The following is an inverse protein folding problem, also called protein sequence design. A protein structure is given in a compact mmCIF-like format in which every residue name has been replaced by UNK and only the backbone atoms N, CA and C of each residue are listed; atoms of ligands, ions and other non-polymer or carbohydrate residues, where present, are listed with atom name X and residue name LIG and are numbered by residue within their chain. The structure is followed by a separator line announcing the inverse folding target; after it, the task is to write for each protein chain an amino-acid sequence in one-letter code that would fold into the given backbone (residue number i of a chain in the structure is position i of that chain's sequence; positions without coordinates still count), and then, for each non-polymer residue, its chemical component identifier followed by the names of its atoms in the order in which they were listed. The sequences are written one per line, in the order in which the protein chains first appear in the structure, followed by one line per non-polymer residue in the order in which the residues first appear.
data_IF_013878122881
#
_entry.id   IF_013878122881
#
_cell.length_a   1.000
_cell.length_b   1.000
_cell.length_c   1.000
_cell.angle_alpha   90.00
_cell.angle_beta   90.00
_cell.angle_gamma   90.00
#
_symmetry.space_group_name_H-M   'P 1'
#
loop_
_entity.id
_entity.type
_entity.pdbx_description
1 polymer ?
#
# COMPACT_ATOMS: atom_id res chain seq x y z
N UNK A 1 -31.08 -62.20 -69.97
CA UNK A 1 -30.62 -63.02 -68.72
C UNK A 1 -30.56 -62.20 -67.46
N UNK A 2 -31.13 -63.05 -66.27
CA UNK A 2 -30.43 -62.32 -65.11
C UNK A 2 -30.98 -61.25 -64.48
N UNK A 3 -32.53 -60.87 -63.98
CA UNK A 3 -32.81 -61.23 -62.50
C UNK A 3 -31.99 -61.20 -61.11
N UNK A 4 -32.43 -60.14 -60.27
CA UNK A 4 -33.14 -59.93 -58.90
C UNK A 4 -32.73 -59.04 -58.58
N UNK A 5 -34.23 -58.45 -58.38
CA UNK A 5 -35.45 -58.41 -57.60
C UNK A 5 -34.70 -58.55 -56.12
N UNK A 6 -35.26 -57.67 -54.75
CA UNK A 6 -36.40 -57.92 -54.04
C UNK A 6 -36.07 -56.58 -53.30
N UNK A 7 -37.67 -56.55 -53.26
CA UNK A 7 -38.40 -55.26 -52.73
C UNK A 7 -38.68 -55.33 -51.01
N UNK A 8 -39.56 -54.78 -49.99
CA UNK A 8 -40.23 -53.96 -50.02
C UNK A 8 -40.20 -53.50 -48.51
N UNK A 9 -41.10 -52.05 -48.50
CA UNK A 9 -41.95 -51.35 -47.27
C UNK A 9 -42.02 -50.61 -47.43
N UNK A 10 -43.20 -49.75 -48.27
CA UNK A 10 -44.48 -49.23 -47.71
C UNK A 10 -44.35 -47.66 -47.07
N UNK A 11 -45.09 -47.25 -47.52
CA UNK A 11 -46.77 -46.58 -47.75
C UNK A 11 -46.74 -45.71 -46.06
N UNK A 12 -47.06 -44.50 -46.03
CA UNK A 12 -48.26 -44.05 -46.91
C UNK A 12 -48.02 -42.22 -46.77
N UNK A 13 -49.01 -42.03 -47.60
CA UNK A 13 -49.94 -40.57 -48.28
C UNK A 13 -49.48 -39.35 -46.63
N UNK A 14 -49.44 -38.32 -47.10
CA UNK A 14 -49.73 -37.09 -47.39
C UNK A 14 -50.62 -36.72 -45.90
N UNK A 15 -50.04 -35.09 -45.61
CA UNK A 15 -51.38 -34.03 -45.23
C UNK A 15 -50.45 -32.66 -45.72
N UNK A 16 -50.47 -32.35 -47.04
CA UNK A 16 -50.37 -30.56 -47.16
C UNK A 16 -50.99 -29.75 -46.15
N UNK A 17 -50.35 -29.25 -44.96
CA UNK A 17 -51.03 -28.10 -44.47
C UNK A 17 -49.33 -26.80 -45.12
N UNK A 18 -50.02 -25.43 -45.26
CA UNK A 18 -49.41 -24.61 -45.92
C UNK A 18 -49.06 -24.11 -44.43
N UNK A 19 -47.65 -24.40 -44.54
CA UNK A 19 -46.95 -23.71 -43.59
C UNK A 19 -46.38 -22.32 -44.17
N UNK A 20 -47.31 -21.47 -43.98
CA UNK A 20 -46.45 -20.14 -43.65
C UNK A 20 -45.70 -19.81 -42.99
N UNK A 21 -44.60 -19.58 -44.12
CA UNK A 21 -43.09 -19.82 -43.30
C UNK A 21 -43.37 -18.30 -43.65
N UNK A 22 -42.82 -17.40 -42.37
CA UNK A 22 -43.21 -15.67 -42.60
C UNK A 22 -41.74 -15.39 -42.96
N UNK A 23 -42.09 -14.36 -43.61
CA UNK A 23 -40.80 -14.02 -44.43
C UNK A 23 -40.19 -13.93 -43.37
N UNK A 24 -38.65 -14.23 -43.55
CA UNK A 24 -37.81 -14.05 -42.90
C UNK A 24 -37.32 -12.68 -42.65
N UNK A 25 -37.48 -12.24 -41.98
CA UNK A 25 -37.77 -10.54 -41.41
C UNK A 25 -35.77 -10.18 -41.49
N UNK A 26 -35.16 -10.46 -42.38
CA UNK A 26 -33.69 -9.91 -42.72
C UNK A 26 -33.47 -8.42 -41.34
N UNK A 27 -33.73 -8.71 -40.34
CA UNK A 27 -33.39 -7.27 -39.36
C UNK A 27 -32.01 -7.13 -39.58
N UNK A 28 -32.22 -5.59 -40.36
CA UNK A 28 -31.12 -4.57 -40.47
C UNK A 28 -30.21 -3.96 -39.70
N UNK A 29 -29.99 -4.70 -38.76
CA UNK A 29 -29.71 -4.32 -37.49
C UNK A 29 -28.25 -4.80 -36.99
N UNK A 30 -27.68 -5.53 -37.37
CA UNK A 30 -26.57 -6.13 -37.47
C UNK A 30 -25.13 -5.22 -37.04
N UNK A 31 -25.10 -4.44 -36.12
CA UNK A 31 -24.27 -3.97 -35.02
C UNK A 31 -22.83 -4.43 -34.85
N UNK A 32 -21.54 -4.78 -35.53
CA UNK A 32 -20.56 -5.10 -34.65
C UNK A 32 -20.02 -4.51 -33.63
N UNK A 33 -20.10 -4.78 -32.67
CA UNK A 33 -20.04 -4.24 -31.32
C UNK A 33 -18.42 -3.66 -30.77
N UNK A 34 -17.74 -4.55 -31.19
CA UNK A 34 -16.33 -4.57 -30.99
C UNK A 34 -16.10 -3.22 -32.13
N UNK A 35 -16.28 -3.23 -33.20
CA UNK A 35 -15.97 -1.97 -34.14
C UNK A 35 -16.48 -0.42 -33.67
N UNK A 36 -18.08 -0.74 -33.31
CA UNK A 36 -19.13 0.38 -33.40
C UNK A 36 -18.44 1.00 -31.51
N UNK A 37 -17.69 0.55 -30.65
CA UNK A 37 -17.25 1.01 -29.48
C UNK A 37 -16.15 2.23 -29.46
N UNK A 38 -16.17 3.15 -29.30
CA UNK A 38 -15.24 4.39 -29.23
C UNK A 38 -14.99 4.52 -28.03
N UNK A 39 -13.19 4.38 -27.58
CA UNK A 39 -12.67 4.61 -26.14
C UNK A 39 -12.02 5.82 -26.13
N UNK A 40 -12.60 6.45 -25.13
CA UNK A 40 -11.86 8.55 -24.97
C UNK A 40 -11.44 8.08 -23.53
N UNK A 41 -10.56 9.10 -22.92
CA UNK A 41 -9.82 9.83 -22.07
C UNK A 41 -10.51 10.70 -21.38
N UNK A 42 -10.78 10.98 -20.14
CA UNK A 42 -11.08 12.36 -19.41
C UNK A 42 -9.34 13.00 -19.23
N UNK A 43 -8.40 12.17 -18.94
CA UNK A 43 -7.51 12.53 -18.97
C UNK A 43 -6.21 12.13 -20.01
N UNK A 44 -5.34 12.56 -19.86
CA UNK A 44 -3.92 11.56 -20.72
C UNK A 44 -3.41 10.35 -20.49
N UNK A 45 -3.70 9.33 -20.84
CA UNK A 45 -3.69 8.13 -20.38
C UNK A 45 -2.01 8.14 -19.26
N UNK A 46 -1.00 8.55 -19.87
CA UNK A 46 0.22 8.82 -19.18
C UNK A 46 0.49 9.33 -18.31
N UNK A 47 -0.81 10.04 -17.87
CA UNK A 47 -0.92 10.36 -16.86
C UNK A 47 -1.61 9.97 -15.48
N UNK A 48 -2.04 9.01 -16.11
CA UNK A 48 -2.96 8.32 -14.85
C UNK A 48 -2.59 6.43 -14.63
N UNK A 49 -2.68 6.00 -13.27
CA UNK A 49 -1.89 4.91 -13.24
C UNK A 49 -3.23 3.90 -13.61
N UNK A 50 -2.93 2.78 -14.15
CA UNK A 50 -3.61 1.76 -14.60
C UNK A 50 -4.60 1.22 -13.55
N UNK A 51 -4.37 0.75 -12.22
CA UNK A 51 -5.49 1.58 -11.03
C UNK A 51 -6.79 2.21 -11.30
N UNK A 52 -6.46 3.47 -11.95
CA UNK A 52 -7.28 4.69 -11.90
C UNK A 52 -7.97 4.73 -12.99
N UNK A 53 -7.73 3.79 -14.03
CA UNK A 53 -8.18 3.94 -15.42
C UNK A 53 -10.00 3.96 -15.88
N UNK A 54 -11.05 3.29 -14.75
CA UNK A 54 -12.10 3.02 -15.19
C UNK A 54 -12.36 4.46 -14.77
N UNK A 55 -12.76 5.21 -14.02
CA UNK A 55 -12.61 6.73 -13.76
C UNK A 55 -12.50 7.48 -14.75
N UNK A 56 -11.80 6.83 -15.80
CA UNK A 56 -10.62 8.46 -16.95
C UNK A 56 -11.23 7.68 -18.06
N UNK A 57 -12.09 6.36 -18.41
CA UNK A 57 -12.39 5.79 -19.29
C UNK A 57 -14.04 5.88 -19.94
N UNK A 58 -14.26 6.46 -20.94
CA UNK A 58 -15.43 6.92 -21.32
C UNK A 58 -15.82 6.62 -22.92
N UNK A 59 -16.89 5.55 -22.52
CA UNK A 59 -17.61 4.93 -23.81
C UNK A 59 -18.12 5.20 -24.68
N UNK A 60 -18.66 5.23 -26.01
CA UNK A 60 -19.19 5.97 -26.96
C UNK A 60 -19.19 4.80 -27.92
N UNK A 61 -20.65 5.30 -28.52
CA UNK A 61 -21.18 4.18 -29.39
C UNK A 61 -21.00 4.99 -31.00
N UNK A 62 -20.09 4.74 -31.97
CA UNK A 62 -19.88 5.15 -33.28
C UNK A 62 -21.31 5.33 -34.11
N UNK A 63 -21.92 4.11 -33.88
CA UNK A 63 -23.64 4.43 -34.52
C UNK A 63 -24.68 4.66 -33.53
N UNK A 64 -24.29 5.36 -32.24
CA UNK A 64 -25.21 6.08 -31.76
C UNK A 64 -26.18 5.06 -31.21
N UNK A 65 -26.18 4.33 -31.77
CA UNK A 65 -27.84 3.08 -31.25
C UNK A 65 -27.27 2.44 -30.18
N UNK A 66 -25.83 2.44 -29.07
CA UNK A 66 -25.71 1.28 -28.55
C UNK A 66 -25.37 1.78 -27.06
N UNK A 67 -25.54 1.36 -25.89
CA UNK A 67 -24.84 2.32 -24.82
C UNK A 67 -24.07 1.18 -24.08
N UNK A 68 -23.31 1.59 -23.47
CA UNK A 68 -21.93 0.28 -22.77
C UNK A 68 -21.94 0.07 -21.51
N UNK A 69 -21.79 -0.83 -20.81
CA UNK A 69 -21.69 -0.88 -19.57
C UNK A 69 -20.18 -1.59 -19.05
N UNK A 70 -19.46 -1.32 -18.57
CA UNK A 70 -17.83 -1.67 -18.23
C UNK A 70 -17.70 -2.24 -16.87
N UNK A 71 -17.02 -2.61 -17.11
CA UNK A 71 -16.02 -3.57 -15.77
C UNK A 71 -14.91 -3.85 -15.74
N UNK A 72 -14.15 -3.61 -15.03
CA UNK A 72 -12.72 -3.85 -14.72
C UNK A 72 -12.56 -5.05 -13.89
N UNK A 73 -11.63 -5.80 -15.54
CA UNK A 73 -11.40 -6.66 -15.15
C UNK A 73 -10.07 -7.26 -13.91
N UNK A 74 -8.89 -6.58 -14.77
CA UNK A 74 -7.58 -6.07 -14.08
C UNK A 74 -6.78 -5.38 -14.30
N UNK A 75 -5.70 -4.82 -13.71
CA UNK A 75 -4.64 -3.58 -14.01
C UNK A 75 -3.65 -4.34 -13.81
N UNK A 76 -2.47 -3.35 -14.32
CA UNK A 76 -1.49 -3.84 -14.24
C UNK A 76 -0.75 -2.31 -14.15
N UNK A 77 0.09 -1.79 -12.93
CA UNK A 77 0.45 -0.70 -13.22
C UNK A 77 1.97 -0.70 -13.41
N UNK A 78 2.39 -1.92 -13.64
CA UNK A 78 4.22 -2.44 -13.44
C UNK A 78 4.33 -2.15 -15.36
N UNK A 79 2.91 -2.54 -16.36
CA UNK A 79 3.34 -2.41 -17.55
C UNK A 79 2.51 -1.27 -18.12
N UNK A 80 1.27 -0.65 -17.15
CA UNK A 80 0.51 0.80 -18.11
C UNK A 80 -0.97 -0.02 -18.76
N UNK A 81 -1.26 -1.42 -18.24
CA UNK A 81 -2.36 -1.91 -18.86
C UNK A 81 -3.57 -2.53 -18.11
N UNK A 82 -4.38 -2.45 -18.82
CA UNK A 82 -5.82 -2.70 -18.47
C UNK A 82 -6.75 -3.24 -19.10
N UNK A 83 -7.22 -4.18 -18.96
CA UNK A 83 -8.59 -5.18 -19.16
C UNK A 83 -9.50 -4.43 -18.49
N UNK A 84 -10.15 -4.74 -19.54
CA UNK A 84 -12.36 -4.05 -19.11
C UNK A 84 -13.10 -5.32 -19.76
N UNK A 85 -14.17 -5.36 -19.49
CA UNK A 85 -15.39 -6.54 -20.21
C UNK A 85 -16.23 -5.06 -20.38
N UNK A 86 -16.35 -4.98 -21.36
CA UNK A 86 -17.82 -4.31 -22.42
C UNK A 86 -19.24 -5.11 -21.96
N UNK A 87 -20.30 -4.62 -22.35
CA UNK A 87 -21.57 -5.40 -22.32
C UNK A 87 -21.93 -4.48 -23.04
N UNK A 88 -22.59 -4.60 -24.71
CA UNK A 88 -23.36 -3.77 -25.02
C UNK A 88 -24.73 -3.83 -24.66
N UNK A 89 -25.91 -2.44 -25.01
CA UNK A 89 -26.87 -2.44 -24.84
C UNK A 89 -27.46 -2.09 -26.19
N UNK A 90 -28.40 -2.61 -26.72
CA UNK A 90 -28.96 -2.47 -28.05
C UNK A 90 -30.63 -2.46 -27.33
N UNK A 91 -31.29 -1.27 -27.21
CA UNK A 91 -32.67 -1.32 -27.06
C UNK A 91 -33.19 -1.66 -25.82
N UNK A 92 -32.54 -1.70 -24.62
CA UNK A 92 -32.19 -2.19 -23.40
C UNK A 92 -32.40 -3.71 -23.08
N UNK A 93 -31.68 -4.41 -23.84
CA UNK A 93 -31.32 -5.87 -24.05
C UNK A 93 -29.93 -5.86 -24.15
N UNK A 94 -29.00 -6.56 -22.76
CA UNK A 94 -28.11 -6.63 -22.62
C UNK A 94 -27.56 -7.97 -24.12
N UNK A 95 -26.22 -7.80 -24.94
CA UNK A 95 -25.53 -8.49 -25.31
C UNK A 95 -24.63 -9.31 -24.74
N UNK A 96 -24.14 -9.55 -25.52
CA UNK A 96 -22.35 -10.28 -25.36
C UNK A 96 -21.66 -9.77 -24.94
N UNK A 97 -21.22 -9.62 -24.16
CA UNK A 97 -19.71 -9.19 -23.26
C UNK A 97 -18.66 -9.38 -24.00
N UNK A 98 -17.49 -8.37 -24.21
CA UNK A 98 -16.20 -8.64 -24.75
C UNK A 98 -15.53 -8.06 -23.90
N UNK A 99 -14.12 -8.65 -23.78
CA UNK A 99 -12.94 -7.96 -23.43
C UNK A 99 -11.87 -7.00 -23.97
N UNK A 100 -11.33 -6.06 -23.68
CA UNK A 100 -10.56 -5.33 -24.09
C UNK A 100 -9.55 -4.81 -23.59
N UNK A 101 -8.68 -4.83 -24.18
CA UNK A 101 -6.96 -4.55 -23.20
C UNK A 101 -6.65 -3.01 -24.09
N UNK A 102 -6.44 -2.19 -22.88
CA UNK A 102 -5.91 -1.06 -23.13
C UNK A 102 -4.64 -0.80 -22.58
N UNK A 103 -3.49 -0.58 -23.81
CA UNK A 103 -2.12 0.18 -22.79
C UNK A 103 -2.01 1.47 -23.20
N UNK A 104 -1.21 1.61 -22.20
CA UNK A 104 -0.08 3.00 -22.32
C UNK A 104 -0.78 4.15 -21.37
N UNK A 105 -1.00 3.91 -20.00
CA UNK A 105 -1.64 3.96 -18.98
C UNK A 105 -0.38 4.68 -18.43
N UNK A 106 -0.31 5.11 -17.37
CA UNK A 106 1.04 5.67 -16.40
C UNK A 106 1.54 4.53 -15.61
N UNK A 107 2.70 3.95 -15.97
CA UNK A 107 3.44 3.17 -15.06
C UNK A 107 3.91 2.77 -13.80
N UNK A 108 4.30 2.94 -12.61
CA UNK A 108 3.88 3.04 -11.19
C UNK A 108 5.83 2.58 -11.12
N UNK A 109 6.72 3.27 -10.56
CA UNK A 109 7.93 3.00 -10.40
C UNK A 109 7.72 1.92 -9.48
N UNK A 110 7.54 1.98 -8.39
CA UNK A 110 7.30 1.40 -6.82
C UNK A 110 7.00 0.20 -7.46
N UNK A 111 5.77 -0.33 -8.07
CA UNK A 111 5.37 -1.40 -8.59
C UNK A 111 6.61 -1.88 -9.49
N UNK A 112 7.06 -1.45 -9.82
CA UNK A 112 8.45 -2.34 -11.07
C UNK A 112 9.49 -2.52 -9.88
N UNK A 113 9.50 -1.73 -8.95
CA UNK A 113 10.77 -1.83 -8.38
C UNK A 113 10.36 -2.43 -7.17
N UNK A 114 9.19 -3.56 -6.77
CA UNK A 114 9.09 -4.56 -6.18
C UNK A 114 9.92 -5.98 -6.00
N UNK A 115 9.96 -6.09 -7.57
CA UNK A 115 10.64 -7.36 -8.31
C UNK A 115 11.96 -7.12 -7.37
N UNK A 116 12.90 -6.05 -7.58
CA UNK A 116 14.01 -6.31 -7.19
C UNK A 116 14.20 -6.31 -5.50
N UNK A 117 14.60 -7.61 -5.56
CA UNK A 117 14.91 -8.62 -4.38
C UNK A 117 16.11 -8.55 -3.47
N UNK A 118 17.28 -8.46 -4.16
CA UNK A 118 18.41 -8.21 -3.60
C UNK A 118 19.68 -7.34 -4.50
N UNK A 119 20.36 -6.20 -4.22
CA UNK A 119 21.56 -6.31 -5.14
C UNK A 119 22.56 -6.42 -4.46
N UNK A 120 23.71 -7.06 -5.40
CA UNK A 120 24.85 -6.51 -5.03
C UNK A 120 26.27 -6.42 -6.13
N UNK A 121 27.46 -6.46 -5.63
CA UNK A 121 28.53 -6.67 -6.16
C UNK A 121 29.57 -7.22 -6.92
N UNK A 122 29.86 -7.13 -7.81
CA UNK A 122 31.00 -8.21 -8.61
C UNK A 122 32.36 -7.98 -7.87
N UNK A 123 33.30 -9.04 -8.13
CA UNK A 123 34.54 -9.06 -7.37
C UNK A 123 34.65 -8.40 -5.77
N UNK A 124 33.58 -7.87 -5.05
CA UNK A 124 33.72 -7.25 -3.84
C UNK A 124 34.53 -8.02 -2.92
N UNK A 125 34.73 -9.58 -3.00
CA UNK A 125 35.26 -10.49 -1.83
C UNK A 125 36.99 -10.19 -1.78
N UNK A 126 37.18 -9.81 -3.49
CA UNK A 126 38.76 -9.20 -3.58
C UNK A 126 38.84 -8.00 -2.89
N UNK A 127 38.32 -7.10 -2.68
CA UNK A 127 38.95 -5.80 -2.38
C UNK A 127 38.35 -5.20 -1.11
N UNK A 128 39.39 -4.38 -0.80
CA UNK A 128 38.05 -3.44 0.93
C UNK A 128 37.42 -2.41 0.36
N UNK A 129 36.48 -2.22 1.20
CA UNK A 129 35.77 -1.02 0.92
C UNK A 129 35.87 -0.10 0.20
N UNK A 130 36.88 0.63 0.92
CA UNK A 130 37.54 2.32 0.06
C UNK A 130 38.05 2.08 -1.30
N UNK A 131 39.27 0.65 -0.92
CA UNK A 131 39.73 0.54 -2.39
C UNK A 131 38.73 -0.38 -3.69
N UNK A 132 37.74 -0.48 -3.25
CA UNK A 132 37.03 -0.95 -4.20
C UNK A 132 35.92 0.10 -4.54
N UNK A 133 35.45 1.13 -3.59
CA UNK A 133 34.97 2.78 -4.18
C UNK A 133 35.90 3.24 -5.17
N UNK A 134 37.14 3.55 -4.47
CA UNK A 134 38.14 4.01 -5.48
C UNK A 134 38.86 3.49 -6.92
N UNK A 135 38.35 2.46 -6.86
CA UNK A 135 38.85 1.93 -8.19
C UNK A 135 37.48 1.49 -9.13
N UNK A 136 36.46 1.56 -9.26
CA UNK A 136 35.30 1.54 -9.34
C UNK A 136 34.23 1.97 -9.69
N UNK A 137 34.44 3.29 -9.07
CA UNK A 137 32.87 4.49 -8.47
C UNK A 137 32.65 5.27 -9.81
N UNK A 138 33.46 5.15 -11.23
CA UNK A 138 33.02 5.42 -12.22
C UNK A 138 32.55 4.44 -12.84
N UNK A 139 32.44 3.54 -13.19
CA UNK A 139 32.03 2.46 -13.26
C UNK A 139 31.14 1.30 -12.56
N UNK A 140 30.57 2.07 -11.45
CA UNK A 140 29.72 1.07 -10.52
C UNK A 140 28.81 0.50 -11.15
N UNK A 141 28.34 1.17 -12.15
CA UNK A 141 27.00 0.27 -12.38
C UNK A 141 26.93 -0.74 -12.95
N UNK A 142 28.05 -1.23 -13.77
CA UNK A 142 28.61 -1.96 -14.55
C UNK A 142 28.80 -3.42 -13.46
N UNK A 143 29.83 -3.00 -12.18
CA UNK A 143 29.36 -3.63 -11.37
C UNK A 143 28.22 -4.31 -10.36
N UNK A 144 27.28 -3.66 -10.68
CA UNK A 144 26.32 -4.34 -10.07
C UNK A 144 25.02 -5.72 -10.30
N UNK A 145 25.16 -6.71 -9.49
CA UNK A 145 23.97 -7.14 -9.97
C UNK A 145 22.93 -7.33 -9.45
N UNK A 146 21.77 -7.78 -9.79
CA UNK A 146 20.79 -7.52 -9.40
C UNK A 146 19.91 -9.05 -9.11
N UNK A 147 18.80 -9.61 -8.21
CA UNK A 147 18.43 -10.40 -8.38
C UNK A 147 16.56 -10.08 -8.22
N UNK A 148 16.11 -10.48 -9.33
CA UNK A 148 14.74 -10.23 -10.08
C UNK A 148 13.80 -11.67 -9.79
N UNK A 149 12.85 -11.66 -10.17
CA UNK A 149 12.44 -13.22 -10.49
C UNK A 149 12.87 -13.21 -11.97
N UNK A 150 13.21 -12.40 -12.79
CA UNK A 150 13.19 -12.87 -14.25
C UNK A 150 14.51 -12.62 -14.94
N UNK A 151 15.37 -11.36 -14.13
CA UNK A 151 16.62 -10.89 -14.63
C UNK A 151 18.29 -11.37 -13.40
N UNK A 152 18.78 -11.44 -13.73
CA UNK A 152 20.48 -11.31 -13.16
C UNK A 152 21.23 -10.21 -13.04
N UNK A 153 21.18 -9.00 -14.51
CA UNK A 153 22.20 -7.83 -14.34
C UNK A 153 21.07 -6.98 -14.58
N UNK A 154 21.68 -5.45 -13.83
CA UNK A 154 21.05 -4.76 -13.83
C UNK A 154 20.63 -4.16 -14.95
N UNK A 155 21.70 -4.18 -16.03
CA UNK A 155 21.56 -3.42 -17.38
C UNK A 155 20.29 -4.09 -18.29
N UNK A 156 19.93 -5.02 -17.53
CA UNK A 156 18.75 -6.49 -18.73
C UNK A 156 17.24 -5.49 -17.91
N UNK A 157 17.35 -5.37 -16.53
CA UNK A 157 16.41 -5.00 -15.70
C UNK A 157 15.85 -3.40 -16.03
N UNK A 158 16.88 -2.63 -16.46
CA UNK A 158 17.01 -1.51 -16.85
C UNK A 158 15.94 -1.30 -18.06
N UNK A 159 16.35 -1.98 -19.11
CA UNK A 159 16.79 -1.96 -20.75
C UNK A 159 14.51 -2.24 -20.48
N UNK A 160 14.41 -3.49 -19.67
CA UNK A 160 13.48 -3.95 -20.11
C UNK A 160 12.28 -2.67 -19.50
N UNK A 161 12.39 -2.58 -18.74
CA UNK A 161 11.00 -1.63 -17.82
C UNK A 161 11.49 -0.50 -18.43
N UNK A 162 12.76 0.48 -19.57
CA UNK A 162 13.67 1.47 -19.69
C UNK A 162 13.55 2.41 -19.06
N UNK A 163 14.03 2.11 -17.32
CA UNK A 163 14.48 2.77 -16.02
C UNK A 163 15.72 3.45 -16.66
N UNK A 164 15.86 4.55 -15.66
CA UNK A 164 17.58 5.78 -15.90
C UNK A 164 18.08 5.20 -14.66
N UNK A 165 19.35 5.46 -14.62
CA UNK A 165 19.43 5.49 -13.61
C UNK A 165 20.43 6.91 -13.27
N UNK A 166 19.92 7.97 -11.65
CA UNK A 166 20.03 9.03 -12.10
C UNK A 166 21.55 9.09 -10.79
N UNK A 167 21.61 8.32 -10.39
CA UNK A 167 22.51 8.58 -9.31
C UNK A 167 22.47 6.79 -8.47
N UNK A 168 24.08 6.27 -8.51
CA UNK A 168 24.87 5.06 -8.13
C UNK A 168 25.88 5.49 -6.96
N UNK A 169 25.59 5.51 -5.88
CA UNK A 169 26.91 5.33 -4.60
C UNK A 169 27.19 4.21 -3.90
N UNK A 170 27.74 3.93 -3.51
CA UNK A 170 28.42 3.08 -2.64
C UNK A 170 29.04 3.76 -1.84
N UNK A 171 28.84 3.65 0.08
CA UNK A 171 29.81 4.53 0.97
C UNK A 171 30.20 2.95 2.08
N UNK A 172 30.93 3.41 2.59
CA UNK A 172 31.37 2.41 3.72
C UNK A 172 30.55 2.26 4.83
N UNK A 173 29.91 1.69 5.72
CA UNK A 173 29.18 1.71 6.37
C UNK A 173 30.14 1.09 7.85
N UNK A 174 30.17 -0.08 7.44
CA UNK A 174 31.68 -0.81 8.39
C UNK A 174 32.59 -1.96 7.80
N UNK A 175 33.63 -0.62 7.84
CA UNK A 175 34.77 -1.43 7.32
C UNK A 175 35.25 -2.35 7.95
N UNK A 176 35.41 -2.20 9.39
CA UNK A 176 35.76 -3.62 9.90
C UNK A 176 35.26 -4.70 9.84
N UNK A 177 34.07 -5.08 9.49
CA UNK A 177 33.33 -6.01 8.73
C UNK A 177 33.15 -6.16 7.41
N UNK A 178 33.66 -5.09 6.50
CA UNK A 178 33.75 -5.59 5.08
C UNK A 178 32.04 -5.52 4.88
N UNK A 179 31.72 -4.27 5.21
CA UNK A 179 30.11 -3.76 4.86
C UNK A 179 29.82 -2.36 4.22
N UNK A 180 29.47 -2.25 3.31
CA UNK A 180 29.07 -0.97 2.25
C UNK A 180 27.27 -0.81 2.43
N UNK A 181 27.10 0.01 1.61
CA UNK A 181 25.90 1.10 1.78
C UNK A 181 25.76 1.19 0.19
N UNK A 182 25.32 0.69 -0.38
CA UNK A 182 24.75 0.91 -1.97
C UNK A 182 23.47 1.38 -2.29
N UNK A 183 23.18 2.59 -2.76
CA UNK A 183 22.68 3.60 -3.23
C UNK A 183 22.36 4.14 -4.77
N UNK A 184 21.34 3.32 -5.20
CA UNK A 184 20.39 3.56 -6.53
C UNK A 184 19.29 4.40 -6.60
N UNK A 185 19.03 5.47 -7.10
CA UNK A 185 18.03 6.22 -7.66
C UNK A 185 17.98 5.84 -8.79
N UNK A 186 16.94 5.35 -9.29
CA UNK A 186 15.68 4.79 -10.12
C UNK A 186 15.23 5.97 -10.87
N UNK A 187 14.53 6.19 -12.24
CA UNK A 187 14.01 6.71 -13.02
C UNK A 187 13.01 6.18 -13.89
N UNK A 188 12.12 6.94 -13.96
CA UNK A 188 11.00 6.70 -14.98
C UNK A 188 9.94 7.79 -15.50
N UNK A 189 9.96 8.25 -16.48
CA UNK A 189 9.11 9.20 -16.70
C UNK A 189 9.78 10.49 -15.67
N UNK A 190 8.58 10.75 -15.20
CA UNK A 190 8.58 11.90 -14.09
C UNK A 190 8.90 11.26 -12.77
N UNK A 191 8.55 10.16 -12.29
CA UNK A 191 9.21 9.41 -11.36
C UNK A 191 10.20 9.22 -10.69
N UNK A 192 11.17 9.29 -9.97
CA UNK A 192 12.33 8.70 -8.95
C UNK A 192 12.54 8.31 -7.57
N UNK A 193 12.53 7.19 -7.95
CA UNK A 193 12.88 6.19 -6.33
C UNK A 193 14.49 5.50 -5.98
N UNK A 194 14.85 6.34 -4.61
CA UNK A 194 15.82 5.57 -4.27
C UNK A 194 15.61 4.12 -3.62
N UNK A 195 16.35 3.39 -3.67
CA UNK A 195 16.62 2.18 -3.13
C UNK A 195 18.18 1.79 -2.69
N UNK A 196 18.12 1.46 -1.61
CA UNK A 196 19.76 1.33 -0.56
C UNK A 196 19.62 -0.18 -0.08
N UNK A 197 20.66 -0.77 -0.36
CA UNK A 197 21.07 -2.27 0.42
C UNK A 197 22.35 -2.39 1.31
N UNK A 198 22.36 -3.17 1.70
CA UNK A 198 23.58 -3.34 2.55
C UNK A 198 24.54 -5.01 1.84
N UNK A 199 25.17 -4.26 1.47
CA UNK A 199 26.61 -5.16 0.70
C UNK A 199 27.62 -5.53 1.50
N UNK A 200 27.68 -6.68 2.06
CA UNK A 200 28.58 -7.24 3.10
C UNK A 200 29.20 -8.45 2.24
N UNK A 201 30.73 -9.06 2.86
CA UNK A 201 31.61 -9.72 2.10
C UNK A 201 32.70 -9.14 1.70
N UNK A 202 32.81 -7.94 1.57
CA UNK A 202 34.20 -7.09 1.44
C UNK A 202 35.35 -8.08 2.17
N UNK A 203 36.81 -7.63 1.52
CA UNK A 203 37.48 -7.82 2.17
C UNK A 203 38.11 -6.99 3.53
N UNK A 204 38.00 -7.90 4.76
CA UNK A 204 38.66 -7.71 5.84
C UNK A 204 39.85 -7.29 5.83
N UNK A 205 40.64 -6.58 6.91
CA UNK A 205 42.01 -6.42 7.01
C UNK A 205 41.87 -7.34 8.16
N UNK A 206 42.79 -8.06 8.17
CA UNK A 206 42.96 -9.27 9.53
C UNK A 206 44.39 -8.11 10.01
N UNK A 207 43.56 -7.27 11.64
CA UNK A 207 44.49 -6.70 12.38
C UNK A 207 45.20 -7.95 13.02
N UNK A 208 46.61 -8.00 12.20
CA UNK A 208 47.52 -8.77 12.78
C UNK A 208 47.67 -8.42 14.21
N UNK A 209 47.75 -9.15 15.36
CA UNK A 209 48.23 -8.65 16.92
C UNK A 209 49.13 -8.28 16.62
N UNK A 210 49.44 -6.93 16.98
CA UNK A 210 51.15 -6.41 17.34
C UNK A 210 51.06 -6.87 18.83
N UNK A 211 51.92 -8.07 18.86
CA UNK A 211 53.13 -8.20 19.67
C UNK A 211 53.97 -7.14 20.04
N UNK A 212 54.06 -6.31 20.97
CA UNK A 212 54.71 -5.49 21.72
C UNK A 212 56.24 -6.20 21.63
N UNK A 213 57.31 -5.43 21.08
CA UNK A 213 58.91 -5.61 21.17
C UNK A 213 59.12 -5.55 22.71
N UNK A 214 59.08 -6.55 23.25
CA UNK A 214 59.69 -6.41 24.75
C UNK A 214 61.20 -6.32 24.31
N UNK A 215 62.11 -5.63 24.79
CA UNK A 215 63.76 -5.55 24.91
C UNK A 215 64.16 -6.84 24.78
N UNK A 216 65.14 -6.95 24.02
CA UNK A 216 66.39 -8.66 23.79
C UNK A 216 66.73 -8.58 25.28
N UNK A 217 67.11 -10.00 25.14
CA UNK A 217 68.18 -10.62 25.78
C UNK A 217 68.48 -12.18 24.43
N UNK A 218 69.58 -12.18 24.38
CA UNK A 218 70.33 -13.37 23.46
C UNK A 218 70.18 -14.44 22.96
N UNK A 219 69.97 -15.06 22.06
CA UNK A 219 70.53 -16.70 21.16
C UNK A 219 70.70 -17.37 22.13
N UNK A 220 70.31 -18.77 21.82
CA UNK A 220 71.20 -20.34 21.39
C UNK A 220 70.23 -20.95 22.64
N UNK A 221 69.37 -21.79 22.36
CA UNK A 221 69.49 -23.06 22.70
C UNK A 221 67.33 -23.71 22.66
N UNK A 222 67.09 -24.43 22.13
CA UNK A 222 67.30 -25.86 21.41
C UNK A 222 65.95 -26.05 20.71
N UNK A 223 66.68 -27.04 19.77
CA UNK A 223 65.50 -27.80 18.67
C UNK A 223 64.48 -28.41 19.74
N UNK A 224 63.45 -28.55 19.57
CA UNK A 224 62.77 -29.68 19.44
C UNK A 224 61.20 -29.68 18.63
N UNK A 225 60.78 -30.06 17.64
CA UNK A 225 59.32 -30.29 16.89
C UNK A 225 58.32 -29.34 17.24
N UNK A 226 57.36 -29.37 15.89
CA UNK A 226 55.77 -28.99 15.88
C UNK A 226 55.07 -29.98 16.45
N UNK A 227 54.47 -29.92 17.35
CA UNK A 227 53.34 -30.88 17.91
C UNK A 227 51.94 -29.89 17.41
N UNK A 228 50.94 -31.23 16.77
CA UNK A 228 50.29 -30.84 16.15
C UNK A 228 49.09 -30.43 17.16
N UNK A 229 48.29 -29.95 16.63
CA UNK A 229 47.05 -29.02 17.48
C UNK A 229 45.96 -30.47 17.86
N UNK A 230 46.33 -30.53 19.42
CA UNK A 230 45.29 -30.98 20.21
C UNK A 230 44.00 -31.16 19.78
N UNK A 231 43.44 -32.70 20.04
CA UNK A 231 41.69 -32.95 19.76
C UNK A 231 41.00 -32.23 20.72
N UNK A 232 39.93 -32.30 19.82
CA UNK A 232 38.63 -31.63 20.25
C UNK A 232 38.38 -32.22 21.60
N UNK A 233 38.13 -31.71 22.84
CA UNK A 233 37.73 -32.01 24.05
C UNK A 233 36.21 -32.15 23.65
N UNK A 234 35.47 -33.51 24.23
CA UNK A 234 34.27 -33.91 24.27
C UNK A 234 33.75 -33.30 25.11
N UNK A 235 32.58 -33.05 25.20
CA UNK A 235 31.73 -32.17 26.12
C UNK A 235 31.29 -33.33 27.25
N UNK A 236 31.45 -33.12 28.34
CA UNK A 236 31.67 -33.95 29.62
C UNK A 236 29.80 -33.85 29.61
N UNK A 237 29.00 -35.15 30.01
CA UNK A 237 27.97 -35.53 30.58
C UNK A 237 27.34 -34.90 31.69
N UNK A 238 26.04 -34.31 31.31
CA UNK A 238 25.65 -33.47 32.72
C UNK A 238 25.17 -34.50 33.29
N UNK A 239 26.14 -35.02 34.49
CA UNK A 239 25.27 -35.40 35.81
C UNK A 239 24.18 -34.50 36.20
N UNK A 240 22.96 -35.43 36.34
CA UNK A 240 21.76 -35.04 37.63
C UNK A 240 22.13 -34.46 38.61
N UNK A 241 21.29 -33.22 38.64
CA UNK A 241 20.93 -32.39 39.38
C UNK A 241 18.98 -31.85 39.83
N UNK A 242 18.78 -33.02 40.41
CA UNK A 242 17.25 -33.14 40.64
C UNK A 242 17.09 -31.83 41.38
N UNK A 243 16.99 -30.77 40.40
CA UNK A 243 15.99 -29.72 41.54
C UNK A 243 14.49 -29.74 40.94
N UNK A 244 13.82 -29.99 42.22
CA UNK A 244 12.34 -30.16 42.31
C UNK A 244 11.73 -28.73 42.58
N UNK A 245 11.03 -28.47 41.46
CA UNK A 245 10.32 -27.59 41.50
C UNK A 245 8.89 -27.58 42.43
N UNK A 246 8.87 -26.70 43.72
CA UNK A 246 7.79 -26.96 44.39
C UNK A 246 7.13 -26.48 43.55
N UNK A 247 5.61 -27.76 44.05
CA UNK A 247 4.00 -27.37 43.18
C UNK A 247 3.48 -26.11 43.39
N UNK A 248 3.02 -24.93 42.75
CA UNK A 248 2.56 -23.95 42.66
C UNK A 248 1.09 -24.11 43.74
N UNK A 249 1.04 -23.39 45.11
CA UNK A 249 0.18 -23.04 45.79
C UNK A 249 -1.42 -23.15 44.96
N UNK A 250 -2.40 -23.67 45.57
CA UNK A 250 -4.12 -23.36 44.62
C UNK A 250 -4.06 -21.81 44.95
N UNK A 251 -5.02 -20.97 43.67
CA UNK A 251 -5.34 -19.94 43.73
C UNK A 251 -6.69 -20.34 45.04
N UNK A 252 -6.69 -19.52 45.91
CA UNK A 252 -7.84 -18.72 46.90
C UNK A 252 -9.20 -18.17 45.94
N UNK A 253 -9.87 -19.11 46.34
CA UNK A 253 -11.23 -18.39 46.23
C UNK A 253 -11.56 -16.65 46.46
N UNK A 254 -12.34 -16.67 45.41
CA UNK A 254 -12.55 -14.98 45.73
C UNK A 254 -13.61 -14.62 46.93
N UNK A 255 -13.44 -13.38 47.72
CA UNK A 255 -14.53 -13.53 48.87
C UNK A 255 -15.94 -13.52 47.83
N UNK A 256 -16.98 -13.68 48.68
CA UNK A 256 -18.35 -13.13 48.34
C UNK A 256 -18.78 -11.81 48.65
N UNK A 257 -18.97 -10.72 47.56
CA UNK A 257 -19.39 -9.80 47.53
C UNK A 257 -20.52 -9.69 48.55
N UNK A 258 -20.08 -8.68 49.75
CA UNK A 258 -21.26 -8.59 50.83
C UNK A 258 -22.59 -8.29 50.37
N UNK A 259 -23.73 -8.53 51.39
CA UNK A 259 -25.02 -8.66 51.18
C UNK A 259 -25.67 -7.14 50.89
N UNK A 260 -26.43 -7.03 49.89
CA UNK A 260 -27.52 -5.70 49.82
C UNK A 260 -27.69 -5.16 51.47
N UNK A 261 -27.59 -3.91 51.62
CA UNK A 261 -28.61 -2.97 52.56
C UNK A 261 -29.52 -2.10 51.51
N UNK A 262 -30.59 -1.83 52.45
CA UNK A 262 -31.87 -1.95 51.64
C UNK A 262 -32.49 -0.37 51.33
N UNK A 263 -33.17 -0.07 50.24
CA UNK A 263 -33.96 1.18 50.11
C UNK A 263 -34.58 1.89 50.84
N UNK A 264 -34.50 3.54 50.56
CA UNK A 264 -36.05 4.00 50.08
C UNK A 264 -35.83 4.92 49.78
N UNK A 265 -37.48 5.59 49.75
CA UNK A 265 -37.31 5.61 47.57
C UNK A 265 -37.94 7.27 47.17
N UNK A 266 -38.85 6.96 46.35
CA UNK A 266 -39.31 7.70 45.04
C UNK A 266 -38.61 9.67 45.07
N UNK A 267 -38.43 9.58 43.84
CA UNK A 267 -38.87 10.88 43.47
C UNK A 267 -38.96 10.74 41.72
N UNK A 268 -40.67 10.97 40.86
CA UNK A 268 -40.55 10.43 39.63
C UNK A 268 -39.67 12.18 38.79
N UNK A 269 -39.31 11.74 37.77
CA UNK A 269 -38.95 12.30 36.88
C UNK A 269 -40.60 12.34 35.66
N UNK A 270 -40.94 13.12 35.69
CA UNK A 270 -42.26 14.23 35.48
C UNK A 270 -41.96 14.06 33.62
N UNK A 271 -43.24 13.41 32.29
CA UNK A 271 -43.06 13.88 31.58
C UNK A 271 -42.16 15.17 30.89
N UNK A 272 -41.17 14.27 29.25
CA UNK A 272 -40.37 15.76 29.04
C UNK A 272 -41.50 16.52 28.00
N UNK A 273 -40.74 17.75 28.47
CA UNK A 273 -41.59 18.97 28.01
C UNK A 273 -41.26 18.76 26.77
N UNK A 274 -42.43 19.91 25.78
CA UNK A 274 -42.39 19.92 24.47
C UNK A 274 -41.16 20.95 23.97
N UNK A 275 -40.78 20.75 22.36
CA UNK A 275 -39.67 21.73 22.09
C UNK A 275 -40.77 22.90 21.57
N UNK A 276 -39.75 24.16 22.13
CA UNK A 276 -40.31 25.71 21.51
C UNK A 276 -39.76 25.40 20.29
N UNK A 277 -40.50 26.25 19.51
CA UNK A 277 -40.43 26.66 18.08
C UNK A 277 -39.20 27.47 17.98
N UNK A 278 -38.28 27.55 16.79
CA UNK A 278 -37.11 28.01 16.70
C UNK A 278 -38.20 29.53 16.39
N UNK A 279 -37.19 30.66 16.93
CA UNK A 279 -37.10 32.10 16.28
C UNK A 279 -37.05 32.05 15.13
N UNK A 280 -37.44 33.04 14.50
CA UNK A 280 -37.52 33.20 12.78
C UNK A 280 -35.99 34.11 12.90
N UNK A 281 -35.37 33.68 11.53
CA UNK A 281 -33.78 34.91 11.22
C UNK A 281 -34.65 36.00 11.41
N UNK A 282 -33.50 36.72 11.74
CA UNK A 282 -34.13 38.53 11.55
C UNK A 282 -33.65 39.19 10.01
N UNK A 283 -34.39 39.66 9.34
CA UNK A 283 -33.65 40.46 8.13
C UNK A 283 -32.16 40.95 7.78
N UNK A 284 -31.41 40.66 7.05
CA UNK A 284 -30.10 41.24 6.85
C UNK A 284 -30.01 42.53 6.61
N UNK A 285 -29.79 43.61 7.10
CA UNK A 285 -29.41 45.25 7.21
C UNK A 285 -28.70 45.76 6.15
N UNK A 286 -29.24 46.60 5.32
CA UNK A 286 -28.52 47.18 3.99
C UNK A 286 -27.47 47.67 4.00
N UNK A 287 -26.84 47.41 3.37
CA UNK A 287 -25.13 47.56 3.36
C UNK A 287 -24.82 49.48 2.89
N UNK A 288 -25.34 50.68 3.60
CA UNK A 288 -24.77 52.06 3.13
C UNK A 288 -23.40 52.15 3.22
N UNK A 289 -22.92 53.16 2.07
CA UNK A 289 -22.19 54.34 1.90
C UNK A 289 -20.73 53.47 2.50
N UNK A 290 -19.80 53.74 1.24
CA UNK A 290 -18.74 54.14 1.13
C UNK A 290 -17.83 55.15 1.54
N UNK A 291 -16.71 54.96 2.02
CA UNK A 291 -15.95 55.92 2.62
C UNK A 291 -14.78 55.26 1.33
N UNK A 292 -13.77 56.70 1.01
CA UNK A 292 -13.15 56.79 -0.29
C UNK A 292 -11.51 56.41 0.65
N UNK A 293 -10.47 55.76 0.03
CA UNK A 293 -9.07 55.44 0.20
C UNK A 293 -9.03 56.41 0.69
N UNK A 294 -7.64 56.01 2.06
CA UNK A 294 -6.93 56.56 2.93
C UNK A 294 -5.23 56.37 2.01
N UNK A 295 -4.61 57.50 1.53
CA UNK A 295 -3.17 57.12 0.46
C UNK A 295 -2.42 56.34 0.82
N UNK A 296 -1.71 55.75 -0.11
CA UNK A 296 -0.61 54.77 0.07
C UNK A 296 0.51 55.67 1.13
N UNK A 297 1.19 54.47 1.76
CA UNK A 297 2.35 54.91 2.53
C UNK A 297 3.00 53.06 1.48
N UNK A 298 4.26 53.75 0.98
CA UNK A 298 5.36 52.86 0.12
C UNK A 298 5.18 51.19 0.66
N UNK A 299 4.33 50.22 -0.34
CA UNK A 299 5.02 48.79 0.28
C UNK A 299 6.50 48.65 -0.40
N UNK A 300 7.10 48.11 0.46
CA UNK A 300 8.41 47.85 0.15
C UNK A 300 8.01 46.65 -1.49
N UNK A 301 9.25 46.93 -2.08
CA UNK A 301 9.27 45.63 -3.47
C UNK A 301 8.87 44.13 -3.22
N UNK A 302 8.04 43.80 -3.35
CA UNK A 302 7.73 42.20 -3.53
C UNK A 302 8.95 41.64 -3.77
N UNK A 303 9.45 40.70 -2.52
CA UNK A 303 10.19 39.41 -2.99
C UNK A 303 9.43 38.95 -4.21
N UNK A 304 10.16 38.37 -5.19
CA UNK A 304 9.88 37.50 -6.53
C UNK A 304 8.55 36.38 -6.09
N UNK A 305 7.90 35.80 -6.58
CA UNK A 305 7.04 34.80 -6.29
C UNK A 305 8.09 33.44 -6.40
N UNK A 306 8.17 32.70 -5.32
CA UNK A 306 8.35 30.92 -5.82
C UNK A 306 8.06 30.62 -6.49
N UNK A 307 8.48 29.79 -7.37
CA UNK A 307 7.88 28.98 -8.06
C UNK A 307 7.31 27.58 -7.70
N UNK A 308 5.53 27.38 -8.26
CA UNK A 308 5.36 25.99 -7.34
C UNK A 308 6.34 24.86 -6.93
N UNK A 309 6.23 24.43 -6.14
CA UNK A 309 7.32 23.13 -6.02
C UNK A 309 6.15 22.26 -6.43
N UNK A 310 6.92 21.18 -7.13
CA UNK A 310 6.46 19.94 -7.84
C UNK A 310 6.09 18.94 -6.77
N UNK A 311 4.73 18.33 -7.01
CA UNK A 311 4.89 17.25 -6.47
C UNK A 311 5.62 15.66 -6.45
N UNK A 312 6.53 15.55 -5.88
CA UNK A 312 7.50 14.70 -5.99
C UNK A 312 8.83 14.34 -5.38
N UNK A 313 8.60 14.48 -4.20
CA UNK A 313 9.83 14.77 -3.26
C UNK A 313 9.86 13.47 -2.68
N UNK A 314 10.60 12.21 -3.07
CA UNK A 314 10.65 10.86 -2.56
C UNK A 314 10.84 11.27 -0.51
N UNK A 315 10.55 10.64 0.04
CA UNK A 315 10.77 10.55 1.71
C UNK A 315 12.22 10.85 1.62
N UNK A 316 12.11 11.85 2.22
CA UNK A 316 13.75 11.82 2.64
C UNK A 316 13.92 11.32 4.05
N UNK A 317 15.38 9.96 3.94
CA UNK A 317 15.72 9.77 5.15
C UNK A 317 15.72 10.36 6.48
N UNK A 318 15.82 11.96 6.57
CA UNK A 318 15.97 12.80 7.14
C UNK A 318 14.52 12.17 8.44
N UNK A 319 14.97 12.85 9.58
CA UNK A 319 13.91 13.20 10.57
C UNK A 319 12.67 14.05 9.91
N UNK A 320 11.67 13.59 10.17
CA UNK A 320 10.52 14.51 10.04
C UNK A 320 10.62 15.72 10.71
N UNK A 321 10.41 17.01 9.63
CA UNK A 321 10.49 18.17 10.32
C UNK A 321 9.34 18.66 10.93
N UNK A 322 8.45 18.14 10.39
CA UNK A 322 6.81 18.44 11.09
C UNK A 322 5.84 17.35 10.53
N UNK A 323 4.41 17.59 11.51
CA UNK A 323 3.73 16.05 10.99
C UNK A 323 3.38 15.90 9.52
N UNK A 324 3.27 16.81 8.01
CA UNK A 324 3.17 16.93 7.36
C UNK A 324 3.82 15.87 6.74
N UNK A 325 5.50 16.60 7.02
CA UNK A 325 6.33 15.63 6.64
C UNK A 325 6.46 14.39 7.25
N UNK A 326 6.35 13.63 8.44
CA UNK A 326 5.79 12.82 8.87
C UNK A 326 4.69 12.10 8.27
N UNK A 327 3.81 12.64 7.85
CA UNK A 327 2.71 11.69 7.16
C UNK A 327 2.79 11.07 5.80
N UNK A 328 3.89 12.18 5.12
CA UNK A 328 4.47 12.24 3.80
C UNK A 328 5.26 11.07 3.44
N UNK A 329 6.08 10.45 5.01
CA UNK A 329 7.31 9.23 4.89
C UNK A 329 6.56 8.57 5.99
N UNK A 330 5.29 8.12 6.14
CA UNK A 330 4.87 7.21 7.13
C UNK A 330 5.35 7.04 8.21
N UNK A 331 5.48 8.24 8.82
CA UNK A 331 6.26 8.30 10.25
C UNK A 331 5.54 8.37 11.45
N UNK A 332 4.02 8.93 10.75
CA UNK A 332 3.19 9.88 11.73
C UNK A 332 2.24 8.98 12.50
N UNK A 333 1.19 8.14 11.56
CA UNK A 333 1.05 6.92 11.75
C UNK A 333 1.43 5.80 11.20
N UNK A 334 1.77 5.14 12.15
CA UNK A 334 2.35 3.51 11.82
C UNK A 334 1.91 1.69 12.56
N UNK A 335 2.16 1.29 11.89
CA UNK A 335 1.79 -0.40 11.67
C UNK A 335 2.78 -1.46 12.31
N UNK A 336 2.72 -2.13 12.86
CA UNK A 336 3.41 -2.81 13.40
C UNK A 336 3.00 -4.34 13.52
N UNK A 337 3.82 -5.07 12.92
CA UNK A 337 3.05 -6.18 11.65
C UNK A 337 3.39 -7.39 13.18
N UNK A 338 4.64 -7.24 13.86
CA UNK A 338 4.86 -8.04 14.80
C UNK A 338 4.35 -7.75 15.99
N UNK A 339 3.31 -7.07 15.84
CA UNK A 339 2.91 -6.89 17.75
C UNK A 339 1.97 -7.67 18.14
N UNK A 340 2.01 -8.42 19.01
CA UNK A 340 0.67 -9.68 19.36
C UNK A 340 -0.44 -9.55 18.81
N UNK A 341 -1.08 -8.12 18.97
CA UNK A 341 -2.14 -7.86 18.75
C UNK A 341 -2.50 -7.87 17.01
N UNK A 342 -1.19 -7.51 16.45
CA UNK A 342 -1.92 -7.41 14.66
C UNK A 342 -2.63 -8.65 13.86
N UNK A 343 -2.98 -9.57 14.75
CA UNK A 343 -3.68 -10.11 13.56
C UNK A 343 -5.09 -10.62 14.10
N UNK A 344 -5.47 -10.44 15.35
CA UNK A 344 -6.62 -10.14 16.32
C UNK A 344 -7.55 -8.36 15.72
N UNK A 345 -6.33 -7.32 15.78
CA UNK A 345 -6.74 -6.53 15.01
C UNK A 345 -7.41 -6.02 13.52
N UNK A 346 -6.77 -6.94 12.54
CA UNK A 346 -6.77 -7.65 11.11
C UNK A 346 -8.19 -7.66 11.27
N UNK A 347 -8.53 -9.14 11.74
CA UNK A 347 -9.39 -9.82 12.06
C UNK A 347 -10.70 -9.06 12.57
N UNK A 348 -10.51 -7.90 14.31
CA UNK A 348 -11.70 -6.86 14.52
C UNK A 348 -11.89 -5.92 13.34
N UNK A 349 -10.93 -5.46 12.65
CA UNK A 349 -11.58 -4.75 11.48
C UNK A 349 -11.91 -5.44 10.27
N UNK A 350 -12.04 -6.69 9.65
CA UNK A 350 -12.68 -7.35 9.11
C UNK A 350 -13.94 -7.69 9.37
N UNK A 351 -13.94 -8.18 10.45
CA UNK A 351 -15.57 -7.89 11.26
C UNK A 351 -16.10 -6.86 10.91
N UNK A 352 -15.39 -5.35 11.89
CA UNK A 352 -16.08 -4.14 11.19
C UNK A 352 -16.85 -4.05 10.15
N UNK A 353 -15.83 -4.47 9.45
CA UNK A 353 -16.31 -4.03 7.61
C UNK A 353 -17.92 -4.85 7.22
N UNK A 354 -17.97 -6.06 7.98
CA UNK A 354 -18.67 -6.71 7.43
C UNK A 354 -19.75 -6.35 7.88
N UNK A 355 -20.41 -5.40 8.86
CA UNK A 355 -21.43 -4.78 9.48
C UNK A 355 -21.80 -3.94 8.48
N UNK A 356 -23.59 -3.66 7.90
CA UNK A 356 -23.80 -2.57 6.96
C UNK A 356 -23.22 -1.05 7.62
N UNK A 357 -22.79 -0.59 6.32
CA UNK A 357 -21.93 0.65 6.56
C UNK A 357 -23.45 1.84 7.09
N UNK A 358 -23.42 2.05 8.37
CA UNK A 358 -24.38 2.83 8.73
C UNK A 358 -23.87 4.73 8.72
N UNK A 359 -22.58 4.88 8.96
CA UNK A 359 -21.84 6.01 8.93
C UNK A 359 -20.52 6.04 8.41
N UNK A 360 -19.62 6.75 8.91
CA UNK A 360 -18.06 6.79 8.59
C UNK A 360 -17.40 5.49 9.45
N UNK A 361 -16.34 4.87 8.59
CA UNK A 361 -15.56 3.70 9.52
C UNK A 361 -14.30 4.37 9.96
N UNK A 362 -14.75 4.68 11.06
CA UNK A 362 -13.67 5.81 12.01
C UNK A 362 -12.60 4.46 12.82
N UNK A 363 -11.54 5.49 12.93
CA UNK A 363 -10.68 5.10 13.83
C UNK A 363 -10.31 6.12 14.71
N UNK A 364 -10.63 6.00 15.97
CA UNK A 364 -10.21 7.10 16.96
C UNK A 364 -9.09 6.49 17.56
N UNK A 365 -8.10 7.41 18.24
CA UNK A 365 -7.03 7.48 19.38
C UNK A 365 -7.69 7.78 20.67
N UNK A 366 -7.60 7.12 21.74
CA UNK A 366 -8.47 7.41 22.80
C UNK A 366 -7.48 8.24 23.84
N UNK A 367 -7.63 8.58 24.95
CA UNK A 367 -6.69 9.27 25.95
C UNK A 367 -5.65 7.96 26.62
N UNK A 368 -5.98 7.18 26.60
CA UNK A 368 -5.29 6.11 27.25
C UNK A 368 -4.30 4.96 26.20
N UNK A 369 -4.80 6.14 24.92
CA UNK A 369 -3.66 5.16 23.88
C UNK A 369 -3.97 4.36 23.32
N UNK A 370 -5.37 3.43 23.96
CA UNK A 370 -6.20 2.52 22.67
C UNK A 370 -6.43 3.37 21.69
N UNK A 371 -7.04 1.79 20.69
CA UNK A 371 -7.45 2.31 19.35
C UNK A 371 -8.50 1.92 19.68
N UNK A 372 -9.64 2.42 18.31
CA UNK A 372 -11.07 2.19 18.51
C UNK A 372 -11.98 2.30 17.48
N UNK A 373 -12.75 1.21 16.86
CA UNK A 373 -13.57 1.53 16.04
C UNK A 373 -15.03 2.00 16.10
N UNK A 374 -15.37 2.87 15.16
CA UNK A 374 -17.04 3.63 15.26
C UNK A 374 -17.24 3.31 14.15
N UNK A 375 -18.48 3.44 13.95
CA UNK A 375 -19.09 3.71 12.30
C UNK A 375 -20.62 4.92 12.24
N UNK A 376 -20.86 5.09 13.36
CA UNK A 376 -21.91 6.13 13.78
C UNK A 376 -21.39 6.75 15.55
N UNK A 377 -22.48 7.91 15.65
CA UNK A 377 -22.58 8.37 16.73
C UNK A 377 -22.79 7.24 18.19
N UNK A 378 -23.88 6.84 17.95
CA UNK A 378 -24.11 5.40 18.74
C UNK A 378 -24.15 4.41 18.82
N UNK A 379 -22.58 4.05 17.84
CA UNK A 379 -22.10 2.65 18.06
C UNK A 379 -21.18 2.51 19.63
N UNK A 380 -21.04 0.88 20.13
CA UNK A 380 -20.36 0.77 20.49
C UNK A 380 -18.81 0.66 20.47
N UNK A 381 -17.71 1.87 21.02
CA UNK A 381 -16.55 0.99 19.71
C UNK A 381 -16.25 -0.12 20.85
N UNK A 382 -15.83 -0.54 19.03
CA UNK A 382 -14.78 -1.63 19.18
C UNK A 382 -13.03 -1.60 19.71
N UNK A 383 -12.17 -2.05 20.82
CA UNK A 383 -11.36 -1.73 20.84
C UNK A 383 -10.32 -2.61 20.17
N UNK A 384 -9.57 -2.15 19.63
CA UNK A 384 -8.36 -2.51 18.77
C UNK A 384 -6.85 -2.65 20.05
N UNK A 385 -5.96 -3.29 19.78
CA UNK A 385 -4.88 -3.75 20.24
C UNK A 385 -3.40 -2.53 19.90
N UNK A 386 -2.29 -2.91 20.09
CA UNK A 386 -1.68 -2.20 19.96
C UNK A 386 -0.51 -1.66 18.68
N UNK A 387 -1.37 -2.68 17.58
CA UNK A 387 -0.43 -2.87 16.51
C UNK A 387 -0.65 -1.86 15.69
N UNK A 388 -1.37 -0.57 15.81
CA UNK A 388 -1.15 0.85 15.53
C UNK A 388 -0.56 1.72 15.74
N UNK A 389 -0.28 2.69 15.74
CA UNK A 389 0.63 3.71 16.74
C UNK A 389 0.79 4.59 16.11
N UNK A 390 0.89 6.22 16.77
CA UNK A 390 0.45 7.52 16.11
C UNK A 390 1.91 8.20 16.91
N UNK A 391 2.52 8.96 16.40
CA UNK A 391 3.96 9.55 17.07
C UNK A 391 3.25 11.31 17.24
N UNK A 392 3.16 11.69 18.38
CA UNK A 392 2.71 12.25 19.34
C UNK A 392 3.82 13.95 19.14
N UNK A 393 4.88 13.47 18.84
CA UNK A 393 6.08 14.18 18.70
C UNK A 393 5.73 15.62 17.59
N UNK A 394 4.47 15.62 16.83
CA UNK A 394 4.40 16.46 16.38
C UNK A 394 2.59 17.11 16.87
N UNK A 395 2.39 16.63 18.02
CA UNK A 395 1.14 17.28 18.42
C UNK A 395 0.02 15.77 18.78
N UNK A 396 -0.79 16.13 19.34
CA UNK A 396 -2.07 15.12 19.68
C UNK A 396 -2.78 14.83 18.80
N UNK A 397 -3.03 13.72 18.13
CA UNK A 397 -3.86 13.19 17.34
C UNK A 397 -5.42 13.84 16.84
N UNK A 398 -6.19 14.26 17.90
CA UNK A 398 -7.10 15.27 17.97
C UNK A 398 -7.00 16.76 16.90
N UNK A 399 -5.66 16.99 17.68
CA UNK A 399 -5.03 18.58 17.01
C UNK A 399 -4.73 18.67 15.63
N UNK A 400 -4.38 17.78 15.06
CA UNK A 400 -3.80 16.96 13.99
C UNK A 400 -4.29 16.36 12.84
N UNK A 401 -4.76 15.38 13.16
CA UNK A 401 -5.75 14.43 12.52
C UNK A 401 -7.39 14.95 12.34
N UNK A 402 -7.23 14.77 10.70
CA UNK A 402 -8.98 14.75 9.89
C UNK A 402 -9.33 13.59 9.46
N UNK A 403 -10.16 13.34 9.12
CA UNK A 403 -11.27 12.69 8.37
C UNK A 403 -10.57 12.75 7.09
N UNK A 404 -10.57 11.56 6.14
CA UNK A 404 -10.16 11.99 4.80
C UNK A 404 -11.37 12.64 3.94
N UNK A 405 -12.55 12.59 4.83
CA UNK A 405 -14.13 13.06 4.17
C UNK A 405 -14.02 14.44 4.49
N UNK A 406 -13.90 15.24 5.61
CA UNK A 406 -14.41 16.44 6.02
C UNK A 406 -13.10 17.08 6.97
N UNK A 407 -12.95 18.15 6.69
CA UNK A 407 -11.54 19.12 7.45
C UNK A 407 -12.23 19.15 8.87
N UNK A 408 -13.20 19.00 9.49
CA UNK A 408 -13.62 18.97 11.21
C UNK A 408 -13.67 18.16 11.80
N UNK A 409 -13.97 16.89 11.15
CA UNK A 409 -13.85 15.43 11.82
C UNK A 409 -12.46 15.27 12.37
N UNK A 410 -12.34 14.82 13.44
CA UNK A 410 -11.28 14.69 14.70
C UNK A 410 -10.68 13.12 14.61
N UNK A 411 -10.79 12.50 13.47
CA UNK A 411 -10.41 10.58 13.61
C UNK A 411 -10.05 10.70 12.07
N UNK A 412 -9.69 8.90 12.14
CA UNK A 412 -8.88 8.82 11.27
C UNK A 412 -10.08 8.03 10.38
N UNK A 413 -9.92 7.64 9.26
CA UNK A 413 -11.19 6.95 8.31
C UNK A 413 -10.16 5.48 8.23
N UNK A 414 -11.28 4.27 8.28
CA UNK A 414 -10.88 2.85 7.96
C UNK A 414 -11.47 2.63 5.87
N UNK A 415 -10.62 2.05 5.36
CA UNK A 415 -11.05 2.38 3.88
C UNK A 415 -10.83 0.64 3.75
N UNK A 416 -11.49 -0.03 3.16
CA UNK A 416 -11.32 -1.58 2.78
C UNK A 416 -11.39 -2.25 1.60
N UNK A 417 -10.42 -2.87 0.48
CA UNK A 417 -10.21 -2.66 -0.47
C UNK A 417 -10.59 -4.56 -0.76
N UNK A 418 -11.27 -4.80 -1.47
CA UNK A 418 -12.21 -6.16 -1.95
C UNK A 418 -11.72 -6.55 -3.07
N UNK A 419 -11.47 -7.40 -2.65
CA UNK A 419 -11.22 -9.09 -3.87
C UNK A 419 -12.08 -9.78 -4.07
N UNK A 420 -12.81 -9.66 -5.27
CA UNK A 420 -14.62 -10.12 -5.10
C UNK A 420 -15.06 -10.26 -3.79
N UNK A 421 -16.06 -11.33 -3.10
CA UNK A 421 -16.68 -10.92 -1.72
C UNK A 421 -15.28 -10.91 -0.55
N UNK A 422 -13.74 -11.02 -0.66
CA UNK A 422 -13.13 -10.80 0.20
C UNK A 422 -12.49 -9.85 0.72
N UNK A 423 -12.29 -9.42 1.39
CA UNK A 423 -11.03 -8.05 1.92
C UNK A 423 -9.81 -8.51 1.69
N UNK A 424 -9.10 -7.64 0.45
CA UNK A 424 -7.68 -7.85 0.02
C UNK A 424 -6.76 -6.67 0.56
N UNK A 425 -7.21 -6.12 1.29
CA UNK A 425 -6.68 -4.52 1.62
C UNK A 425 -6.94 -3.86 2.78
N UNK A 426 -6.75 -3.54 3.61
CA UNK A 426 -7.51 -2.41 4.69
C UNK A 426 -6.32 -1.15 4.84
N UNK A 427 -6.73 -0.24 5.04
CA UNK A 427 -6.00 1.38 4.59
C UNK A 427 -6.53 2.02 5.23
N UNK A 428 -5.91 3.29 6.52
CA UNK A 428 -6.34 4.17 7.35
C UNK A 428 -5.53 5.27 6.56
N UNK A 429 -6.99 6.09 6.07
CA UNK A 429 -7.07 7.48 5.57
C UNK A 429 -7.47 8.55 6.42
N UNK A 430 -6.38 9.62 6.73
CA UNK A 430 -6.22 10.54 7.20
C UNK A 430 -6.31 11.83 6.50
N UNK A 431 -6.40 13.26 6.87
CA UNK A 431 -5.43 14.36 6.19
C UNK A 431 -5.07 14.84 7.68
N UNK A 432 -3.85 15.74 7.35
CA UNK A 432 -3.52 16.91 8.54
C UNK A 432 -4.58 17.78 8.49
N UNK A 433 -4.67 18.45 9.22
CA UNK A 433 -5.36 20.21 10.17
C UNK A 433 -4.71 20.78 8.58
N UNK A 434 -5.75 21.75 8.05
CA UNK A 434 -5.23 22.95 7.16
C UNK A 434 -4.92 22.31 6.06
N UNK A 435 -4.92 20.68 5.61
CA UNK A 435 -4.29 20.35 4.62
C UNK A 435 -5.15 19.70 4.04
N UNK A 436 -5.51 19.99 2.40
CA UNK A 436 -6.06 19.31 1.28
C UNK A 436 -5.89 17.37 1.13
N UNK A 437 -4.54 17.58 1.15
CA UNK A 437 -3.60 16.53 1.03
C UNK A 437 -4.30 15.45 2.04
N UNK A 438 -4.82 13.92 0.91
CA UNK A 438 -5.09 12.71 1.99
C UNK A 438 -3.70 11.61 1.84
N UNK A 439 -3.62 10.99 3.30
CA UNK A 439 -2.72 10.22 3.44
C UNK A 439 -3.22 9.12 3.77
N UNK A 440 -2.23 7.80 3.44
CA UNK A 440 -3.50 6.45 2.97
C UNK A 440 -1.77 5.65 4.00
N UNK A 441 -2.22 4.86 4.95
CA UNK A 441 -1.14 4.05 5.42
C UNK A 441 -1.75 2.47 5.36
N UNK A 442 -1.00 1.67 4.69
CA UNK A 442 -1.22 0.28 4.65
C UNK A 442 -1.51 -0.30 6.16
N UNK A 443 -2.54 -0.62 6.66
CA UNK A 443 -2.17 -1.55 7.50
C UNK A 443 -2.35 -2.89 7.43
N UNK A 444 -2.83 -3.60 5.97
CA UNK A 444 -2.64 -4.88 6.10
C UNK A 444 -3.18 -4.92 4.93
N UNK A 445 -2.81 -6.53 3.86
CA UNK A 445 -2.56 -6.57 2.78
C UNK A 445 -2.57 -8.65 2.40
N UNK A 446 -3.83 -9.05 1.70
CA UNK A 446 -3.59 -10.42 1.91
C UNK A 446 -2.42 -10.80 0.96
N UNK A 447 -1.57 -11.10 1.40
CA UNK A 447 -0.29 -12.21 0.72
C UNK A 447 -0.64 -12.85 -0.43
#
# INVERSE_FOLDING_TARGET
MSKKISKPLLFAAVVLSPLLSTPILISCNNIDFKNDVNVDFIKNKNAVAATDALSNIKLSSKSSKVTYEVELISTNDKTGEVVIKITPILKNQLQTAFELKIDGFQRKLSEILKDVKSLDLIDKSKHKVDDYISQFNSTLKDKVTIKTPEETSLNDFLTKYKLEVEGLTLTSKDSSKGIAALSIRFKIDSQTETKQFEISGFKISQNQPNIPEGPGEDPEDNLHNPENPSEPIDPEDPDDDSYNPGNPSEPTDPEDPDESLDEDPEDNPGKPNKPNNPKEPREPKDPGNQKPPITSEDPEKPEKPNKPENPGTPPSNSDPKDALDAAKQSKLITVDENDPDYQNDVNAIKEFFKKPKTGSRRLDLQTDGSWTLKSGVNDSPIKLGKSIKFNNKWGSFAEIIRAGSNKSWKFAQLKAINKGSEISKIIVEFKIVDQQQKFEVEFWASK
#
